data_IF_012783419764
#
_entry.id   IF_012783419764
#
_cell.length_a   1.000
_cell.length_b   1.000
_cell.length_c   1.000
_cell.angle_alpha   90.00
_cell.angle_beta   90.00
_cell.angle_gamma   90.00
#
_symmetry.space_group_name_H-M   'P 1'
#
loop_
_entity.id
_entity.type
_entity.pdbx_description
1 polymer ?
#
# COMPACT_ATOMS: atom_id res chain seq x y z
N UNK A 1 2.75 14.67 5.21
CA UNK A 1 3.61 13.55 4.23
C UNK A 1 4.52 13.87 3.02
N UNK A 2 5.61 14.34 2.83
CA UNK A 2 6.33 15.18 1.87
C UNK A 2 7.00 14.06 1.02
N UNK A 3 7.54 14.37 -0.30
CA UNK A 3 8.35 13.36 -0.65
C UNK A 3 9.35 12.98 -0.22
N UNK A 4 10.16 12.04 0.02
CA UNK A 4 11.34 11.87 0.51
C UNK A 4 11.21 11.66 2.07
N UNK A 5 10.47 11.60 2.43
CA UNK A 5 10.09 11.66 4.17
C UNK A 5 10.46 9.81 4.55
N UNK A 6 11.02 10.04 5.51
CA UNK A 6 11.31 8.57 6.59
C UNK A 6 9.94 8.25 6.92
N UNK A 7 9.63 6.82 6.72
CA UNK A 7 8.40 6.22 6.77
C UNK A 7 8.69 4.35 7.74
N UNK A 8 8.15 4.05 8.52
CA UNK A 8 8.38 2.47 8.41
C UNK A 8 7.31 1.95 7.57
N UNK A 9 8.37 0.59 7.87
CA UNK A 9 7.47 -0.28 6.24
C UNK A 9 7.95 -2.01 7.20
N UNK A 10 6.81 -2.48 6.19
CA UNK A 10 6.96 -3.95 6.65
C UNK A 10 7.93 -4.86 5.29
N UNK A 11 8.91 -5.49 6.07
CA UNK A 11 9.32 -6.16 5.63
C UNK A 11 9.11 -7.20 4.83
N UNK A 12 8.81 -8.28 4.47
CA UNK A 12 8.22 -9.42 3.68
C UNK A 12 9.16 -10.49 3.89
N UNK A 13 10.26 -10.06 3.84
CA UNK A 13 11.21 -10.96 3.80
C UNK A 13 12.03 -11.95 5.23
N UNK A 14 11.89 -10.50 5.60
CA UNK A 14 12.43 -10.08 7.44
C UNK A 14 11.66 -10.45 8.75
N UNK A 15 10.04 -10.12 8.08
CA UNK A 15 9.33 -10.14 8.82
C UNK A 15 9.38 -9.10 9.88
N UNK A 16 10.34 -7.54 9.27
CA UNK A 16 10.51 -6.80 10.66
C UNK A 16 10.36 -5.84 10.09
N UNK A 17 10.21 -4.61 11.11
CA UNK A 17 10.00 -3.19 10.29
C UNK A 17 11.47 -2.38 9.70
N UNK A 18 11.35 -1.97 8.86
CA UNK A 18 12.45 -0.82 8.44
C UNK A 18 12.34 0.10 8.72
N UNK A 19 12.93 1.33 8.12
CA UNK A 19 13.05 2.16 7.43
C UNK A 19 12.67 3.25 5.60
N UNK A 20 12.02 3.12 5.42
CA UNK A 20 11.92 3.40 3.62
C UNK A 20 11.57 5.01 3.70
N UNK A 21 11.55 5.36 2.51
CA UNK A 21 11.19 6.51 1.93
C UNK A 21 10.13 6.88 1.20
N UNK A 22 9.57 7.73 1.30
CA UNK A 22 8.40 8.38 0.42
C UNK A 22 9.11 8.65 -1.43
N UNK A 23 8.43 7.82 -2.11
CA UNK A 23 9.10 8.29 -3.48
C UNK A 23 7.65 9.18 -4.52
N UNK A 24 6.73 8.69 -4.27
CA UNK A 24 5.45 9.83 -4.75
C UNK A 24 3.99 9.70 -4.26
N UNK A 25 3.25 9.70 -4.98
CA UNK A 25 1.60 9.56 -4.78
C UNK A 25 1.22 9.21 -6.05
N UNK A 26 0.69 7.44 -5.59
CA UNK A 26 0.59 7.06 -6.81
C UNK A 26 -0.98 7.64 -7.07
N UNK A 27 -1.66 7.68 -5.80
CA UNK A 27 -3.12 9.10 -6.01
C UNK A 27 -3.42 10.11 -4.56
N UNK A 28 -3.92 10.43 -4.87
CA UNK A 28 -4.21 11.70 -3.72
C UNK A 28 -5.53 12.69 -3.99
N UNK A 29 -6.52 12.61 -3.41
CA UNK A 29 -7.84 13.18 -3.59
C UNK A 29 -8.23 13.68 -2.25
N UNK A 30 -7.87 14.58 -1.26
CA UNK A 30 -7.73 15.05 -0.05
C UNK A 30 -9.54 15.75 -0.08
N UNK A 31 -10.66 15.60 -0.98
CA UNK A 31 -11.50 16.18 -0.76
C UNK A 31 -12.67 15.34 -1.15
N UNK A 32 -12.45 14.05 -1.94
CA UNK A 32 -13.32 13.29 -2.50
C UNK A 32 -13.85 11.99 -1.25
N UNK A 33 -15.15 12.13 -1.41
CA UNK A 33 -15.43 11.00 -0.11
C UNK A 33 -15.35 9.52 -1.13
N UNK A 34 -14.96 8.37 -0.46
CA UNK A 34 -15.01 7.50 -0.85
C UNK A 34 -15.17 6.12 0.54
N UNK A 35 -15.86 4.98 -0.04
CA UNK A 35 -16.11 4.02 0.97
C UNK A 35 -14.66 2.82 1.09
N UNK A 36 -14.69 2.92 2.41
CA UNK A 36 -13.39 2.19 3.03
C UNK A 36 -13.85 0.74 3.66
N UNK A 37 -12.74 0.09 3.54
CA UNK A 37 -13.03 -1.21 4.47
C UNK A 37 -12.53 -0.36 5.69
N UNK A 38 -12.88 -0.49 7.05
CA UNK A 38 -12.07 -0.17 8.15
C UNK A 38 -11.80 -1.68 9.07
N UNK A 39 -10.73 -2.35 8.87
CA UNK A 39 -10.38 -3.38 9.73
C UNK A 39 -9.55 -3.06 11.31
N UNK A 40 -10.34 -3.61 12.39
CA UNK A 40 -10.16 -3.25 13.85
C UNK A 40 -9.72 -4.47 13.85
N UNK A 41 -8.33 -4.08 14.75
CA UNK A 41 -7.68 -5.51 15.77
C UNK A 41 -8.56 -5.76 16.75
N UNK A 42 -8.25 -6.47 17.96
CA UNK A 42 -8.15 -7.15 18.78
C UNK A 42 -8.25 -5.87 20.40
N UNK A 43 -6.82 -5.18 19.91
CA UNK A 43 -6.40 -3.84 20.86
C UNK A 43 -6.89 -2.69 20.66
N UNK A 44 -7.34 -3.02 19.24
CA UNK A 44 -8.44 -1.56 19.05
C UNK A 44 -7.25 -0.31 17.81
N UNK A 45 -6.24 -1.14 17.23
CA UNK A 45 -5.61 -0.22 16.15
C UNK A 45 -7.03 -0.50 14.99
N UNK A 46 -6.86 0.46 14.36
CA UNK A 46 -7.80 0.80 12.94
C UNK A 46 -7.12 0.66 11.82
N UNK A 47 -6.99 0.32 10.62
CA UNK A 47 -7.16 0.87 9.51
C UNK A 47 -7.82 1.03 8.67
N UNK A 48 -7.87 1.77 7.64
CA UNK A 48 -8.87 2.31 6.55
C UNK A 48 -8.35 2.22 5.36
N UNK A 49 -9.15 1.71 4.58
CA UNK A 49 -8.89 1.02 2.79
C UNK A 49 -9.78 0.73 1.90
N UNK A 50 -9.28 1.31 0.63
CA UNK A 50 -9.81 1.01 -0.13
C UNK A 50 -10.51 -0.55 -0.28
N UNK A 51 -11.75 -1.32 -0.81
CA UNK A 51 -11.71 -2.80 -1.13
C UNK A 51 -10.57 -3.51 -1.49
N UNK A 52 -9.88 -2.71 -2.22
CA UNK A 52 -9.22 -3.66 -3.64
C UNK A 52 -7.27 -3.52 -2.83
N UNK A 53 -7.27 -2.54 -1.52
CA UNK A 53 -6.04 -2.42 -1.00
C UNK A 53 -5.35 -3.73 -0.70
N UNK A 54 -3.60 -3.94 -0.52
CA UNK A 54 -3.72 -5.19 -0.21
C UNK A 54 -3.06 -4.67 0.83
N UNK A 55 -3.18 -5.94 1.83
CA UNK A 55 -3.11 -6.55 3.56
C UNK A 55 -1.89 -7.55 3.84
N UNK A 56 -0.82 -7.55 4.42
CA UNK A 56 -0.23 -8.46 4.54
C UNK A 56 -0.77 -9.33 5.59
N UNK A 57 -0.47 -10.19 5.77
CA UNK A 57 -1.76 -11.36 6.96
C UNK A 57 -0.57 -12.91 7.11
N UNK A 58 -0.52 -12.83 8.69
CA UNK A 58 0.21 -14.31 8.95
C UNK A 58 0.15 -15.33 7.83
N UNK A 59 -0.91 -15.98 7.67
CA UNK A 59 -1.00 -17.04 7.04
C UNK A 59 -1.55 -17.02 5.56
N UNK A 60 -1.74 -15.83 4.77
CA UNK A 60 -2.56 -15.76 3.50
C UNK A 60 -1.79 -15.15 2.56
N UNK A 61 -0.45 -14.44 3.54
CA UNK A 61 -0.08 -13.31 2.77
C UNK A 61 -0.51 -12.44 2.38
N UNK A 62 -0.57 -11.55 1.30
CA UNK A 62 -1.12 -9.96 0.57
C UNK A 62 -2.78 -10.97 0.48
N UNK A 63 -3.98 -10.52 1.44
CA UNK A 63 -4.80 -10.10 0.83
C UNK A 63 -5.56 -9.17 0.74
N UNK A 64 -6.12 -8.82 -0.07
CA UNK A 64 -7.48 -7.29 -0.34
C UNK A 64 -8.34 -7.38 0.84
N UNK A 65 -8.04 -6.15 0.97
CA UNK A 65 -9.09 -5.69 1.94
C UNK A 65 -10.59 -5.84 2.35
N UNK A 66 -11.56 -6.19 1.41
CA UNK A 66 -12.54 -6.61 1.41
C UNK A 66 -12.68 -8.17 1.70
N UNK A 67 -11.59 -8.79 1.46
CA UNK A 67 -11.12 -10.46 1.96
C UNK A 67 -10.85 -10.14 3.29
N UNK A 68 -10.40 -9.76 3.86
CA UNK A 68 -9.95 -9.42 5.57
C UNK A 68 -11.18 -10.15 5.94
N UNK A 69 -11.27 -11.22 7.25
CA UNK A 69 -12.22 -11.79 7.97
C UNK A 69 -11.87 -11.62 9.29
N UNK A 70 -12.85 -11.32 10.48
CA UNK A 70 -12.52 -11.37 11.57
C UNK A 70 -12.31 -12.67 11.96
N UNK A 71 -11.02 -12.40 13.33
CA UNK A 71 -10.51 -14.18 13.46
C UNK A 71 -9.39 -14.02 12.49
N UNK A 72 -9.30 -13.91 11.75
CA UNK A 72 -8.40 -13.62 10.57
C UNK A 72 -6.68 -12.89 11.67
N UNK A 73 -5.65 -12.93 11.27
CA UNK A 73 -4.47 -12.34 11.85
C UNK A 73 -3.50 -10.85 10.76
N UNK A 74 -3.12 -9.88 11.19
CA UNK A 74 -2.61 -9.06 10.69
C UNK A 74 -1.70 -7.92 11.03
N UNK A 75 -0.17 -8.05 10.30
CA UNK A 75 0.81 -7.80 11.06
C UNK A 75 0.50 -6.16 11.34
N UNK A 76 0.94 -5.97 12.88
CA UNK A 76 0.90 -4.73 13.85
C UNK A 76 2.62 -4.33 14.42
N UNK A 77 2.75 -3.17 14.56
CA UNK A 77 3.70 -2.72 15.49
C UNK A 77 3.04 -2.64 16.70
N UNK A 78 3.81 -3.41 17.57
CA UNK A 78 3.46 -3.18 19.10
C UNK A 78 4.43 -1.68 19.32
N UNK A 79 4.02 -1.49 20.76
CA UNK A 79 4.72 -0.33 21.40
C UNK A 79 5.81 -0.42 21.38
N UNK A 80 6.91 -1.77 21.28
CA UNK A 80 8.72 -1.36 21.37
C UNK A 80 8.45 -1.07 19.90
N UNK A 81 7.89 -0.85 19.06
CA UNK A 81 8.67 -1.10 17.61
C UNK A 81 8.42 -2.44 17.31
N UNK A 82 7.95 -3.63 17.44
CA UNK A 82 8.46 -4.65 17.27
C UNK A 82 7.04 -5.33 16.34
N UNK A 83 7.08 -5.95 14.92
CA UNK A 83 6.46 -6.42 14.43
C UNK A 83 5.74 -7.99 15.13
N UNK A 84 4.79 -7.68 15.41
CA UNK A 84 3.87 -8.65 16.03
C UNK A 84 2.43 -9.21 14.72
N UNK A 85 1.63 -10.29 15.24
CA UNK A 85 0.46 -10.84 14.29
C UNK A 85 -0.62 -10.69 15.70
N UNK A 86 -1.69 -9.68 14.71
CA UNK A 86 -2.82 -9.59 15.64
C UNK A 86 -4.28 -9.51 15.36
N UNK A 87 -4.72 -10.28 15.81
CA UNK A 87 -6.33 -10.75 15.18
C UNK A 87 -7.45 -9.56 14.82
N UNK A 88 -7.88 -9.38 14.10
CA UNK A 88 -8.99 -8.56 13.33
C UNK A 88 -9.88 -8.98 14.59
N UNK A 89 -10.91 -8.01 14.72
CA UNK A 89 -12.08 -7.82 16.03
C UNK A 89 -13.29 -7.69 15.47
N UNK A 90 -12.75 -6.89 14.44
CA UNK A 90 -14.26 -6.16 13.64
C UNK A 90 -13.55 -6.06 11.91
N UNK A 91 -14.58 -5.90 10.77
CA UNK A 91 -14.65 -5.68 9.60
C UNK A 91 -16.06 -5.01 9.28
N UNK A 92 -16.15 -3.31 9.29
CA UNK A 92 -16.68 -2.28 8.79
C UNK A 92 -16.66 -1.50 7.72
N UNK A 93 -17.92 -1.25 6.89
CA UNK A 93 -17.83 -0.38 5.56
C UNK A 93 -17.72 1.02 6.45
N UNK A 94 -17.03 2.08 5.76
CA UNK A 94 -17.34 3.57 6.39
C UNK A 94 -16.83 4.44 5.28
N UNK A 95 -17.21 5.75 5.31
CA UNK A 95 -17.27 6.68 4.51
C UNK A 95 -16.22 7.71 4.83
N UNK A 96 -15.08 7.67 4.55
CA UNK A 96 -14.40 8.80 4.54
C UNK A 96 -14.02 10.10 3.70
N UNK A 97 -14.07 11.09 3.95
CA UNK A 97 -13.43 12.26 3.23
C UNK A 97 -11.76 12.03 3.29
N UNK A 98 -11.18 11.97 1.65
CA UNK A 98 -9.65 12.17 1.68
C UNK A 98 -9.03 10.62 1.50
N UNK A 99 -8.18 10.94 0.71
CA UNK A 99 -7.45 9.72 0.06
C UNK A 99 -6.36 9.44 -0.62
N UNK A 100 -5.29 9.17 -0.09
CA UNK A 100 -3.54 8.97 -0.64
C UNK A 100 -3.45 7.35 -0.81
N UNK A 101 -2.41 7.09 -1.88
CA UNK A 101 -1.70 5.99 -2.12
C UNK A 101 -0.33 6.38 -1.94
N UNK A 102 0.25 6.41 -1.07
CA UNK A 102 1.99 6.38 -1.31
C UNK A 102 2.65 5.29 -1.79
N UNK A 103 3.67 5.80 -2.69
CA UNK A 103 5.04 4.28 -2.69
C UNK A 103 6.21 4.64 -2.25
N UNK A 104 6.20 4.01 -1.44
CA UNK A 104 7.43 3.67 -0.86
C UNK A 104 8.62 2.97 -1.80
N UNK A 105 9.98 3.02 -1.30
CA UNK A 105 10.99 2.12 -1.61
C UNK A 105 10.67 0.82 -1.96
N UNK A 106 10.32 0.23 -0.41
CA UNK A 106 9.76 -0.91 0.25
C UNK A 106 8.71 -1.59 -1.06
N UNK A 107 7.86 -0.50 -1.02
CA UNK A 107 6.28 -1.54 -1.59
C UNK A 107 5.48 -1.20 -0.27
N UNK A 108 5.69 -1.30 0.90
CA UNK A 108 4.74 -1.13 2.42
C UNK A 108 5.25 0.04 2.96
N UNK A 109 4.17 -0.28 3.59
CA UNK A 109 4.14 1.05 4.90
C UNK A 109 3.50 0.49 5.89
N UNK A 110 3.62 1.30 7.47
CA UNK A 110 3.01 0.86 8.63
C UNK A 110 2.32 2.48 8.97
N UNK A 111 1.17 1.84 8.79
CA UNK A 111 -0.33 3.01 8.83
C UNK A 111 -1.07 2.70 10.35
N UNK A 112 -0.86 3.62 11.16
CA UNK A 112 -1.99 3.54 12.38
C UNK A 112 -1.18 2.29 12.87
N UNK A 113 -0.18 1.95 13.40
CA UNK A 113 0.55 0.63 13.71
C UNK A 113 0.04 -0.75 12.94
N UNK A 114 -0.99 -0.55 12.30
CA UNK A 114 -1.22 -1.83 10.92
C UNK A 114 0.01 -1.67 10.08
N UNK A 115 0.61 -3.11 9.34
CA UNK A 115 1.39 -3.10 8.07
C UNK A 115 0.02 -3.05 6.91
N UNK A 116 0.79 -2.40 5.70
CA UNK A 116 -0.32 -2.08 4.50
C UNK A 116 0.70 -2.42 3.52
N UNK A 117 0.19 -2.83 2.65
CA UNK A 117 1.31 -2.64 1.04
C UNK A 117 0.70 -1.47 0.45
N UNK A 118 1.84 -0.36 -0.63
CA UNK A 118 1.50 0.55 -1.25
C UNK A 118 0.50 0.59 -2.71
N UNK A 119 -0.25 -0.81 -2.67
CA UNK A 119 -0.61 -1.19 -3.68
C UNK A 119 -2.25 -1.63 -3.63
N UNK A 120 -2.97 -1.06 -4.96
CA UNK A 120 -4.56 -1.61 -4.73
C UNK A 120 -4.88 -2.16 -6.11
N UNK A 121 -4.26 -2.27 -7.23
CA UNK A 121 -4.80 -2.50 -7.94
C UNK A 121 -4.95 -3.52 -8.65
N UNK A 122 -3.74 -4.38 -8.11
CA UNK A 122 -3.13 -5.56 -9.02
C UNK A 122 -3.51 -6.35 -7.93
N UNK A 123 -4.66 -7.77 -7.88
CA UNK A 123 -4.45 -8.36 -7.07
C UNK A 123 -3.67 -9.51 -6.30
N UNK A 124 -1.91 -9.05 -6.73
CA UNK A 124 -0.87 -9.56 -6.54
C UNK A 124 0.35 -8.57 -5.94
N UNK A 125 0.42 -8.63 -4.50
CA UNK A 125 1.88 -7.46 -4.04
C UNK A 125 3.11 -7.52 -4.95
N UNK A 126 3.56 -8.74 -5.31
CA UNK A 126 4.98 -9.13 -6.28
C UNK A 126 4.83 -8.63 -7.38
N UNK A 127 3.33 -9.00 -7.72
CA UNK A 127 3.52 -8.26 -9.24
C UNK A 127 3.04 -6.66 -9.61
N UNK A 128 2.59 -6.33 -8.23
CA UNK A 128 2.59 -4.99 -8.61
C UNK A 128 3.94 -4.41 -8.55
N UNK A 129 5.17 -4.46 -7.40
CA UNK A 129 6.12 -4.27 -7.65
C UNK A 129 6.84 -4.38 -8.01
N UNK A 130 6.91 -5.66 -8.89
CA UNK A 130 7.89 -6.25 -10.41
C UNK A 130 7.52 -4.83 -11.29
N UNK A 131 6.32 -4.95 -11.65
CA UNK A 131 5.54 -3.95 -12.88
C UNK A 131 6.10 -2.09 -12.13
N UNK A 132 6.01 -1.77 -10.97
CA UNK A 132 6.63 -0.52 -10.71
C UNK A 132 7.78 -0.35 -10.21
N UNK A 133 8.83 -1.82 -10.41
CA UNK A 133 10.76 -1.67 -9.82
C UNK A 133 11.54 -0.91 -10.84
N UNK A 134 10.68 -0.40 -12.48
CA UNK A 134 11.60 0.11 -13.01
C UNK A 134 11.51 1.62 -12.51
N UNK A 135 9.70 2.62 -11.69
CA UNK A 135 9.72 3.58 -11.45
C UNK A 135 10.75 3.82 -10.09
N UNK A 136 10.51 2.78 -9.37
CA UNK A 136 11.13 3.02 -8.01
C UNK A 136 12.86 2.88 -8.19
N UNK A 137 13.10 2.19 -9.22
CA UNK A 137 14.59 1.88 -9.65
C UNK A 137 15.10 3.33 -9.84
N UNK A 138 14.14 4.33 -10.97
CA UNK A 138 14.68 5.78 -11.23
C UNK A 138 14.70 6.92 -10.30
N UNK A 139 13.61 6.45 -9.34
CA UNK A 139 13.72 7.40 -8.09
C UNK A 139 14.83 7.35 -7.46
N UNK A 140 15.27 6.07 -6.78
CA UNK A 140 16.65 5.75 -6.39
C UNK A 140 17.51 6.25 -6.94
N UNK A 141 17.88 6.11 -8.30
CA UNK A 141 18.88 6.69 -9.07
C UNK A 141 19.00 8.02 -9.43
N UNK A 142 18.04 8.61 -9.78
CA UNK A 142 17.94 10.27 -10.23
C UNK A 142 17.68 11.13 -8.78
N UNK A 143 17.04 10.74 -7.86
CA UNK A 143 16.52 11.13 -6.64
C UNK A 143 14.83 11.36 -7.15
N UNK A 144 14.38 12.20 -5.69
CA UNK A 144 13.24 12.77 -5.72
C UNK A 144 13.39 14.12 -6.07
N UNK A 145 12.69 14.63 -7.86
CA UNK A 145 12.89 15.86 -8.02
C UNK A 145 11.75 16.93 -7.28
N UNK A 146 12.49 18.04 -6.75
CA UNK A 146 11.69 19.22 -6.05
C UNK A 146 10.46 19.76 -7.06
N UNK A 147 10.11 18.95 -8.01
CA UNK A 147 9.11 20.00 -9.10
C UNK A 147 7.62 18.96 -9.09
N UNK A 148 7.83 17.71 -8.82
CA UNK A 148 6.27 17.37 -8.61
C UNK A 148 5.19 17.78 -7.27
N UNK A 149 5.31 19.19 -7.06
CA UNK A 149 3.97 19.67 -6.32
C UNK A 149 2.95 18.48 -7.35
N UNK A 150 2.29 17.78 -5.75
CA UNK A 150 0.74 17.74 -5.79
C UNK A 150 0.01 17.87 -7.11
N UNK A 151 0.18 16.72 -8.17
CA UNK A 151 -0.61 16.88 -9.24
C UNK A 151 -1.69 15.89 -8.47
N UNK A 152 -3.02 16.84 -8.32
CA UNK A 152 -4.15 16.21 -8.15
C UNK A 152 -4.50 15.37 -9.12
N UNK A 153 -4.71 13.84 -9.29
CA UNK A 153 -4.99 13.59 -10.34
C UNK A 153 -4.24 12.25 -10.27
N UNK A 154 -3.87 11.48 -11.17
CA UNK A 154 -3.26 10.19 -11.50
C UNK A 154 -1.85 10.34 -11.96
N UNK A 155 -1.20 10.10 -11.37
CA UNK A 155 0.42 10.50 -11.72
C UNK A 155 0.62 10.24 -13.36
N UNK A 156 1.77 10.89 -13.89
CA UNK A 156 2.04 10.20 -15.31
C UNK A 156 2.48 8.86 -15.42
N UNK A 157 2.48 8.18 -14.40
CA UNK A 157 3.14 6.51 -14.87
C UNK A 157 1.60 5.89 -15.06
N UNK A 158 1.17 6.13 -15.23
CA UNK A 158 -0.64 4.96 -15.87
C UNK A 158 -0.08 5.29 -16.81
N UNK A 159 -0.29 6.42 -17.66
CA UNK A 159 0.88 6.70 -19.37
C UNK A 159 1.78 5.67 -19.76
N UNK A 160 2.58 5.44 -19.14
CA UNK A 160 3.64 4.10 -19.29
C UNK A 160 3.41 3.16 -18.86
N UNK A 161 2.46 3.13 -17.99
CA UNK A 161 1.60 1.99 -17.67
C UNK A 161 0.65 1.24 -18.82
N UNK A 162 -0.11 1.97 -19.75
CA UNK A 162 -0.63 1.56 -20.45
C UNK A 162 -0.02 1.37 -21.52
N UNK A 163 1.23 1.79 -21.77
CA UNK A 163 1.90 1.60 -23.21
C UNK A 163 3.01 0.15 -22.57
N UNK A 164 3.25 0.32 -21.18
CA UNK A 164 3.51 -1.51 -20.91
C UNK A 164 3.17 -2.37 -21.16
N UNK A 165 1.66 -1.96 -21.10
CA UNK A 165 0.47 -2.98 -20.23
C UNK A 165 0.88 -3.26 -22.04
N UNK A 166 0.00 -2.44 -22.78
CA UNK A 166 -0.18 -2.69 -24.50
C UNK A 166 1.40 -3.26 -25.09
N UNK A 167 2.24 -3.24 -24.47
CA UNK A 167 3.71 -3.87 -24.73
C UNK A 167 3.59 -5.77 -24.59
N UNK A 168 2.85 -5.50 -22.97
CA UNK A 168 2.91 -6.87 -22.49
C UNK A 168 1.83 -7.95 -22.18
N UNK A 169 0.76 -7.35 -22.22
CA UNK A 169 -0.43 -8.00 -21.58
C UNK A 169 -1.45 -9.27 -22.62
N UNK A 170 -0.92 -9.40 -23.81
CA UNK A 170 -1.32 -10.13 -24.85
C UNK A 170 -1.63 -11.62 -23.96
N UNK A 171 -0.48 -12.05 -23.08
CA UNK A 171 -0.33 -13.61 -22.79
C UNK A 171 -0.80 -13.76 -21.33
N UNK A 172 -1.49 -12.53 -20.67
CA UNK A 172 -1.94 -13.09 -19.06
C UNK A 172 -3.07 -12.88 -18.30
N UNK A 173 -4.03 -12.84 -19.78
CA UNK A 173 -5.35 -12.67 -19.66
C UNK A 173 -6.26 -13.56 -19.72
N UNK A 174 -5.63 -14.33 -20.39
CA UNK A 174 -6.19 -16.00 -20.78
C UNK A 174 -5.31 -17.21 -19.81
N UNK A 175 -6.43 -16.98 -19.13
CA UNK A 175 -6.38 -18.22 -18.42
C UNK A 175 -7.18 -18.05 -16.94
#
# INVERSE_FOLDING_TARGET
LQLGDSLLAYDDKTKKILSTHLLTMLDFQPHRFALFKQVTTSTGRQLSLSSSHLVPTDKHGYLMAKNIRIGMNVYVMNNNGVLISETVSNVSDVVKQGYIAPLTEEGTLIVNNVAASCYATINNHYVAHVVLAPMRWWYSLFGISNKSNEAIGIHWFPKILYEITTFFIPTIIHK
#
